data_IF_010502771634
#
_entry.id   IF_010502771634
#
_cell.length_a   1.000
_cell.length_b   1.000
_cell.length_c   1.000
_cell.angle_alpha   90.00
_cell.angle_beta   90.00
_cell.angle_gamma   90.00
#
_symmetry.space_group_name_H-M   'P 1'
#
loop_
_entity.id
_entity.type
_entity.pdbx_description
1 polymer ?
#
# COMPACT_ATOMS: atom_id res chain seq x y z
N UNK A 1 0.77 18.00 23.81
CA UNK A 1 0.48 17.42 22.63
C UNK A 1 -1.27 18.58 22.00
N UNK A 2 -2.19 19.33 23.27
CA UNK A 2 -3.58 20.02 22.55
C UNK A 2 -2.83 21.11 22.06
N UNK A 3 -1.41 22.05 22.37
CA UNK A 3 -0.62 23.01 22.17
C UNK A 3 -0.46 22.76 20.99
N UNK A 4 0.22 21.79 20.07
CA UNK A 4 0.43 21.25 19.33
C UNK A 4 -0.63 21.14 18.17
N UNK A 5 -1.22 20.24 18.67
CA UNK A 5 -2.57 20.48 17.88
C UNK A 5 -3.27 22.10 17.11
N UNK A 6 -3.46 23.15 17.96
CA UNK A 6 -3.47 24.06 18.08
C UNK A 6 -2.79 24.75 16.93
N UNK A 7 -1.65 24.74 17.02
CA UNK A 7 -0.89 25.75 16.27
C UNK A 7 -0.58 25.04 15.07
N UNK A 8 -0.70 23.32 15.13
CA UNK A 8 -1.44 23.07 13.51
C UNK A 8 -2.58 23.55 12.36
N UNK A 9 -3.55 23.34 13.57
CA UNK A 9 -4.59 24.23 13.08
C UNK A 9 -4.77 25.63 12.11
N UNK A 10 -3.64 26.14 13.55
CA UNK A 10 -3.60 27.61 12.82
C UNK A 10 -3.10 27.50 11.60
N UNK A 11 -2.27 27.50 11.08
CA UNK A 11 -1.81 27.25 9.93
C UNK A 11 -2.30 26.75 9.13
N UNK A 12 -2.35 25.39 9.03
CA UNK A 12 -3.15 24.16 8.03
C UNK A 12 -4.78 24.73 7.86
N UNK A 13 -5.04 25.17 6.93
CA UNK A 13 -6.67 24.86 6.72
C UNK A 13 -7.49 23.96 5.86
N UNK A 14 -6.40 23.22 5.63
CA UNK A 14 -7.39 21.35 4.41
C UNK A 14 -7.02 20.55 4.90
N UNK A 15 -7.20 20.28 6.18
CA UNK A 15 -7.22 19.43 6.70
C UNK A 15 -7.47 19.49 8.28
N UNK A 16 -7.81 18.45 9.39
CA UNK A 16 -7.88 19.31 10.72
C UNK A 16 -7.55 18.03 11.86
N UNK A 17 -6.47 18.80 12.40
CA UNK A 17 -5.76 17.76 13.59
C UNK A 17 -6.49 17.66 14.63
N UNK A 18 -6.64 16.38 15.59
CA UNK A 18 -7.12 15.72 16.42
C UNK A 18 -6.42 15.44 17.62
N UNK A 19 -6.54 14.98 18.79
CA UNK A 19 -5.89 14.37 20.03
C UNK A 19 -6.97 13.13 20.17
N UNK A 20 -7.96 13.30 19.59
CA UNK A 20 -9.46 12.60 20.27
C UNK A 20 -9.02 11.11 19.27
N UNK A 21 -8.34 10.66 18.70
CA UNK A 21 -8.56 9.80 18.30
C UNK A 21 -7.97 8.46 19.19
N UNK A 22 -8.54 7.36 19.33
CA UNK A 22 -8.42 6.53 20.31
C UNK A 22 -7.14 5.67 19.63
N UNK A 23 -7.04 5.76 18.71
CA UNK A 23 -5.85 4.57 18.37
C UNK A 23 -4.00 5.33 18.68
N UNK A 24 -3.84 6.26 18.84
CA UNK A 24 -2.89 7.58 19.16
C UNK A 24 -3.09 8.10 19.99
N UNK A 25 -3.62 8.10 20.61
CA UNK A 25 -3.81 8.85 22.16
C UNK A 25 -2.71 8.80 23.20
N UNK A 26 -2.65 7.20 22.87
CA UNK A 26 -1.10 6.56 24.28
C UNK A 26 0.47 6.22 23.51
N UNK A 27 0.14 6.76 22.24
CA UNK A 27 1.66 6.24 21.55
C UNK A 27 2.68 7.34 21.65
N UNK A 28 4.01 6.76 22.02
CA UNK A 28 5.01 7.73 21.76
C UNK A 28 5.50 8.04 20.96
N UNK A 29 6.62 8.68 20.89
CA UNK A 29 7.70 8.94 19.12
C UNK A 29 8.08 7.43 18.52
N UNK A 30 8.52 6.53 19.34
CA UNK A 30 8.99 5.64 19.53
C UNK A 30 8.10 4.48 18.62
N UNK A 31 6.66 4.83 18.78
CA UNK A 31 5.57 3.62 18.59
C UNK A 31 5.13 4.80 17.13
N UNK A 32 4.94 6.30 16.66
CA UNK A 32 4.69 6.53 15.72
C UNK A 32 5.80 6.27 15.12
N UNK A 33 7.38 5.90 15.00
CA UNK A 33 8.45 5.92 13.72
C UNK A 33 8.03 4.19 13.65
N UNK A 34 7.41 3.36 14.68
CA UNK A 34 7.74 1.83 14.44
C UNK A 34 6.44 1.85 13.39
N UNK A 35 5.59 2.24 13.30
CA UNK A 35 4.64 2.48 11.55
C UNK A 35 4.83 2.91 10.38
N UNK A 36 6.07 3.22 10.38
CA UNK A 36 6.71 4.22 9.28
C UNK A 36 7.71 3.38 9.00
N UNK A 37 7.67 1.97 8.71
CA UNK A 37 8.89 1.03 8.21
C UNK A 37 9.02 0.86 6.99
N UNK A 38 8.33 1.92 5.84
CA UNK A 38 8.96 1.99 4.54
C UNK A 38 10.62 2.51 4.38
N UNK A 39 11.47 1.76 3.89
CA UNK A 39 13.18 2.20 3.63
C UNK A 39 12.78 2.96 1.95
N UNK A 40 13.05 4.33 2.39
CA UNK A 40 12.98 4.95 0.84
C UNK A 40 14.52 5.29 -0.12
N UNK A 41 14.80 3.76 -0.20
CA UNK A 41 15.56 3.80 -1.63
C UNK A 41 15.34 4.13 -2.94
N UNK A 42 16.42 4.46 -3.72
CA UNK A 42 15.94 4.66 -5.46
C UNK A 42 15.50 3.01 -6.18
N UNK A 43 14.38 3.03 -6.20
CA UNK A 43 14.17 1.97 -7.43
C UNK A 43 15.11 1.89 -8.40
N UNK A 44 16.41 0.86 -7.92
CA UNK A 44 17.10 0.63 -9.22
C UNK A 44 16.54 -0.83 -10.14
N UNK A 45 16.88 -0.39 -11.46
CA UNK A 45 16.66 -1.71 -11.88
C UNK A 45 15.29 -2.13 -12.89
N UNK A 46 14.05 -1.03 -12.02
CA UNK A 46 12.71 -0.97 -12.83
C UNK A 46 12.45 0.34 -13.96
N UNK A 47 11.83 -0.48 -14.87
CA UNK A 47 11.49 0.54 -15.90
C UNK A 47 10.12 1.64 -15.44
N UNK A 48 10.22 2.42 -15.55
CA UNK A 48 9.25 3.38 -15.70
C UNK A 48 8.63 3.44 -16.57
N UNK A 49 7.11 3.56 -16.38
CA UNK A 49 5.95 3.25 -17.32
C UNK A 49 5.36 4.19 -17.96
N UNK A 50 5.91 4.67 -18.89
CA UNK A 50 5.48 5.94 -19.64
C UNK A 50 4.20 5.62 -20.29
N UNK A 51 3.08 6.96 -20.05
CA UNK A 51 2.09 7.08 -21.26
C UNK A 51 2.22 7.96 -22.09
N UNK A 52 1.35 7.47 -23.46
CA UNK A 52 1.46 8.64 -24.41
C UNK A 52 0.12 9.80 -23.82
N UNK A 53 0.93 11.48 -24.61
CA UNK A 53 -0.11 12.20 -24.17
C UNK A 53 -1.38 11.92 -24.12
N UNK A 54 -1.77 11.41 -25.33
CA UNK A 54 -3.73 11.00 -26.24
C UNK A 54 -3.93 9.71 -25.05
N UNK A 55 -3.30 9.08 -24.52
CA UNK A 55 -4.01 8.47 -23.33
C UNK A 55 -4.02 9.21 -22.10
N UNK A 56 -3.80 10.02 -21.86
CA UNK A 56 -3.95 10.76 -20.65
C UNK A 56 -4.79 12.39 -20.88
N UNK A 57 -5.42 12.34 -22.30
CA UNK A 57 -6.13 13.49 -22.92
C UNK A 57 -7.89 13.52 -21.97
N UNK A 58 -8.53 12.69 -21.76
CA UNK A 58 -9.88 12.39 -21.66
C UNK A 58 -9.61 11.97 -20.08
N UNK A 59 -8.67 11.99 -18.94
CA UNK A 59 -9.12 11.47 -17.74
C UNK A 59 -10.12 12.20 -17.02
N UNK A 60 -10.87 11.64 -15.91
CA UNK A 60 -11.87 12.14 -15.60
C UNK A 60 -11.58 13.26 -14.08
N UNK A 61 -11.61 14.06 -14.06
CA UNK A 61 -11.33 15.43 -12.47
C UNK A 61 -11.11 14.41 -11.70
N UNK A 62 -11.97 13.29 -11.08
CA UNK A 62 -12.18 12.63 -9.88
C UNK A 62 -12.35 11.17 -9.98
N UNK A 63 -11.83 10.46 -9.52
CA UNK A 63 -11.85 9.20 -9.45
C UNK A 63 -11.41 8.55 -8.58
N UNK A 64 -12.24 7.60 -8.01
CA UNK A 64 -12.85 6.49 -7.11
C UNK A 64 -12.64 5.25 -7.76
N UNK A 65 -11.82 3.89 -7.37
CA UNK A 65 -11.50 2.81 -8.01
C UNK A 65 -12.19 1.93 -7.06
N UNK A 66 -12.98 2.49 -5.98
CA UNK A 66 -13.95 1.42 -5.48
C UNK A 66 -15.47 1.74 -6.29
N UNK A 67 -15.29 3.01 -6.46
CA UNK A 67 -16.87 2.97 -8.17
C UNK A 67 -16.16 2.72 -9.39
N UNK A 68 -15.23 2.90 -9.51
CA UNK A 68 -14.80 2.89 -10.74
C UNK A 68 -15.03 1.40 -11.27
N UNK A 69 -14.45 0.36 -10.48
CA UNK A 69 -14.56 -0.99 -10.25
C UNK A 69 -15.68 -2.12 -9.24
N UNK A 70 -17.09 -1.63 -9.63
CA UNK A 70 -17.65 -1.92 -8.45
C UNK A 70 -17.66 -3.89 -8.22
N UNK A 71 -17.15 -4.35 -8.68
CA UNK A 71 -17.07 -5.74 -8.56
C UNK A 71 -16.27 -6.18 -7.55
N UNK A 72 -14.98 -5.03 -7.69
CA UNK A 72 -14.05 -5.30 -6.31
C UNK A 72 -14.02 -4.49 -5.63
N UNK A 73 -15.41 -3.50 -5.25
CA UNK A 73 -15.17 -2.31 -4.36
C UNK A 73 -15.24 -2.64 -2.84
N UNK A 74 -15.48 -4.00 -2.44
CA UNK A 74 -15.19 -4.99 -1.58
C UNK A 74 -13.84 -5.22 -1.17
N UNK A 75 -12.74 -5.30 -2.16
CA UNK A 75 -11.74 -5.51 -2.11
C UNK A 75 -10.88 -4.27 -1.78
N UNK A 76 -10.83 -3.41 -2.98
CA UNK A 76 -10.13 -2.16 -3.47
C UNK A 76 -10.82 -1.32 -1.57
N UNK A 77 -11.62 -1.36 -1.07
CA UNK A 77 -12.37 -0.56 -0.21
C UNK A 77 -12.06 -1.08 1.37
N UNK A 78 -11.25 -2.14 1.18
CA UNK A 78 -11.07 -3.32 2.78
C UNK A 78 -9.54 -2.40 3.19
N UNK A 79 -10.20 -1.63 4.14
CA UNK A 79 -8.72 -1.27 5.24
C UNK A 79 -8.15 -2.27 6.23
N UNK A 80 -7.12 -2.80 6.11
CA UNK A 80 -5.91 -3.75 6.88
C UNK A 80 -5.30 -2.64 7.91
N UNK A 81 -4.80 -3.88 9.30
CA UNK A 81 -4.11 -3.01 10.18
C UNK A 81 -2.67 -3.33 9.95
N UNK A 82 -1.70 -3.15 9.90
CA UNK A 82 -0.26 -3.18 10.38
C UNK A 82 0.16 -3.72 11.68
N UNK A 83 -0.57 -3.42 12.80
CA UNK A 83 -0.57 -3.44 13.99
C UNK A 83 0.78 -3.06 14.22
N UNK A 84 1.45 -3.21 15.82
CA UNK A 84 2.61 -2.59 16.33
C UNK A 84 3.48 -3.44 15.37
N UNK A 85 3.85 -3.41 14.20
CA UNK A 85 5.13 -3.87 13.19
C UNK A 85 5.09 -2.87 11.83
N UNK A 86 6.24 -2.54 11.69
CA UNK A 86 6.41 -1.97 10.72
C UNK A 86 6.88 -2.07 9.29
N UNK A 87 5.08 -2.83 9.15
CA UNK A 87 5.06 -3.99 7.88
C UNK A 87 4.26 -3.23 6.64
N UNK A 88 3.96 -1.83 6.85
CA UNK A 88 3.61 -0.62 5.66
C UNK A 88 4.10 -1.45 4.31
N UNK A 89 5.45 -1.31 4.06
CA UNK A 89 6.29 -1.49 2.87
C UNK A 89 5.66 -3.34 2.53
N UNK A 90 5.24 -4.34 3.53
CA UNK A 90 4.72 -5.39 2.52
C UNK A 90 2.84 -5.40 2.38
N UNK A 91 2.02 -4.51 3.29
CA UNK A 91 0.72 -4.17 3.21
C UNK A 91 0.75 -3.62 1.98
N UNK A 92 1.38 -2.51 1.55
CA UNK A 92 0.81 -1.59 0.33
C UNK A 92 1.07 -2.19 -0.89
N UNK A 93 1.90 -3.19 -1.09
CA UNK A 93 2.18 -3.27 -2.22
C UNK A 93 1.18 -4.72 -2.70
N UNK A 94 0.98 -5.98 -1.30
CA UNK A 94 0.17 -6.80 -1.21
C UNK A 94 -1.07 -6.25 -1.50
N UNK A 95 -1.93 -4.91 -0.88
CA UNK A 95 -3.21 -4.79 -1.24
C UNK A 95 -3.23 -3.95 -2.14
N UNK A 96 -2.32 -3.59 -2.97
CA UNK A 96 -2.57 -3.03 -4.67
C UNK A 96 -2.37 -3.99 -5.39
N UNK A 97 -1.81 -5.26 -5.10
CA UNK A 97 -2.02 -6.43 -5.97
C UNK A 97 -3.01 -7.32 -6.17
N UNK A 98 -3.52 -6.91 -4.43
CA UNK A 98 -5.47 -7.54 -4.40
C UNK A 98 -5.85 -7.26 -6.08
N UNK A 99 -6.04 -5.50 -5.68
CA UNK A 99 -7.27 -5.04 -6.30
C UNK A 99 -6.79 -5.36 -7.49
N UNK A 100 -5.41 -5.15 -7.69
CA UNK A 100 -5.40 -5.32 -10.16
C UNK A 100 -5.70 -7.11 -10.02
N UNK A 101 -5.45 -7.67 -9.06
CA UNK A 101 -6.03 -9.30 -9.44
C UNK A 101 -7.01 -9.12 -9.75
N UNK A 102 -8.20 -8.86 -8.50
CA UNK A 102 -9.95 -8.28 -8.61
C UNK A 102 -10.41 -7.97 -9.63
N UNK A 103 -9.45 -7.01 -10.10
CA UNK A 103 -9.58 -5.84 -11.72
C UNK A 103 -9.42 -6.59 -12.96
N UNK A 104 -8.25 -7.04 -12.93
CA UNK A 104 -7.90 -8.41 -13.92
C UNK A 104 -8.72 -9.52 -14.27
N UNK A 105 -9.04 -9.97 -13.04
CA UNK A 105 -10.43 -11.42 -12.62
C UNK A 105 -11.72 -10.69 -13.27
N UNK A 106 -12.33 -9.70 -13.56
CA UNK A 106 -13.46 -9.34 -13.54
C UNK A 106 -14.22 -9.76 -11.91
N UNK A 107 -13.81 -9.28 -11.05
CA UNK A 107 -14.32 -9.67 -9.56
C UNK A 107 -14.32 -11.48 -9.44
N UNK A 108 -13.69 -12.40 -10.16
CA UNK A 108 -13.68 -13.75 -9.70
C UNK A 108 -12.62 -14.02 -8.77
N UNK A 109 -11.67 -13.07 -8.36
CA UNK A 109 -10.88 -13.74 -7.58
C UNK A 109 -11.15 -12.19 -6.88
N UNK A 110 -11.05 -12.22 -5.29
CA UNK A 110 -11.34 -11.63 -4.22
C UNK A 110 -11.42 -12.06 -2.55
N UNK A 111 -9.90 -13.33 -2.53
CA UNK A 111 -9.35 -13.87 -1.50
C UNK A 111 -8.16 -12.81 -1.59
N UNK A 112 -8.16 -12.32 -0.26
CA UNK A 112 -6.84 -11.58 0.02
C UNK A 112 -5.37 -12.46 0.25
N UNK A 113 -4.19 -11.58 -0.57
CA UNK A 113 -3.51 -11.97 -0.46
C UNK A 113 -2.86 -11.78 0.97
N UNK A 114 -1.62 -12.45 1.15
CA UNK A 114 -0.92 -12.84 3.09
C UNK A 114 -0.20 -11.61 3.09
N UNK A 115 -0.08 -10.35 3.70
CA UNK A 115 0.93 -9.40 3.65
C UNK A 115 1.97 -9.92 5.02
N UNK A 116 1.50 -11.24 5.73
CA UNK A 116 2.36 -11.64 6.47
C UNK A 116 3.48 -12.54 5.89
N UNK A 117 2.49 -12.74 4.76
CA UNK A 117 4.14 -14.09 3.72
C UNK A 117 4.79 -13.11 3.35
N UNK A 118 4.62 -11.59 3.16
CA UNK A 118 5.21 -10.73 2.15
C UNK A 118 5.95 -10.43 3.41
N UNK A 119 5.48 -9.84 4.43
CA UNK A 119 6.66 -9.85 5.71
C UNK A 119 7.66 -10.52 6.13
N UNK A 120 7.56 -11.87 6.01
CA UNK A 120 8.41 -12.70 6.62
C UNK A 120 9.04 -13.51 5.51
N UNK A 121 8.68 -13.48 4.48
CA UNK A 121 9.71 -14.73 3.27
C UNK A 121 10.25 -13.76 2.19
N UNK A 122 10.15 -12.08 2.06
CA UNK A 122 10.67 -11.58 1.47
C UNK A 122 11.87 -10.93 1.67
N UNK A 123 13.35 -11.00 0.88
CA UNK A 123 14.39 -10.24 2.16
C UNK A 123 13.93 -9.16 2.08
N UNK A 124 14.16 -8.98 2.97
CA UNK A 124 13.61 -7.82 4.14
C UNK A 124 13.85 -7.63 5.76
N UNK A 125 14.06 -6.33 6.20
CA UNK A 125 13.73 -6.39 7.63
C UNK A 125 12.46 -6.94 8.48
N UNK A 126 11.49 -7.08 7.57
CA UNK A 126 10.18 -7.84 8.08
C UNK A 126 9.69 -6.35 9.14
N UNK A 127 9.32 -6.38 10.20
CA UNK A 127 8.77 -5.63 11.03
C UNK A 127 9.56 -4.27 11.68
N UNK A 128 11.01 -4.47 10.84
CA UNK A 128 12.05 -3.24 11.27
C UNK A 128 11.90 -2.02 9.90
N UNK A 129 11.43 -3.22 9.07
CA UNK A 129 11.40 -2.11 7.80
C UNK A 129 11.77 -2.95 6.10
N UNK A 130 10.98 -2.41 5.16
CA UNK A 130 11.90 -3.13 3.84
C UNK A 130 11.29 -1.39 2.94
N UNK A 131 12.06 -2.44 1.45
CA UNK A 131 11.78 -1.37 0.44
C UNK A 131 10.76 -1.13 -0.20
N UNK A 132 9.64 -0.35 -0.26
CA UNK A 132 8.35 -0.41 -0.52
C UNK A 132 8.87 -0.35 -2.50
N UNK A 133 9.69 0.16 -2.98
CA UNK A 133 10.37 0.25 -4.64
C UNK A 133 11.29 -0.70 -4.85
N UNK A 134 11.19 -1.34 -4.88
CA UNK A 134 12.11 -2.43 -5.32
C UNK A 134 13.50 -2.19 -5.67
N UNK A 135 14.32 -1.53 -5.21
CA UNK A 135 15.18 -0.94 -5.17
C UNK A 135 15.98 -1.30 -4.21
N UNK A 136 17.30 -2.15 -4.03
CA UNK A 136 18.15 -1.98 -2.82
C UNK A 136 17.89 -3.49 -1.98
N UNK A 137 16.53 -3.82 -1.69
CA UNK A 137 16.31 -4.82 -0.45
C UNK A 137 15.91 -5.86 -1.30
N UNK A 138 15.75 -5.83 -2.74
CA UNK A 138 14.84 -6.73 -3.45
C UNK A 138 15.79 -6.97 -4.79
N UNK A 139 16.32 -8.20 -4.89
CA UNK A 139 17.18 -8.40 -5.99
C UNK A 139 15.77 -9.45 -7.03
N UNK A 140 14.62 -9.24 -5.94
CA UNK A 140 13.37 -10.33 -6.26
C UNK A 140 12.27 -9.43 -6.25
N UNK A 141 11.86 -8.62 -6.63
CA UNK A 141 10.34 -8.05 -7.41
C UNK A 141 9.77 -8.94 -8.51
N UNK A 142 10.59 -9.72 -9.13
CA UNK A 142 10.52 -10.71 -9.61
C UNK A 142 9.36 -12.14 -8.98
N UNK A 143 9.73 -12.29 -7.80
CA UNK A 143 9.11 -13.05 -7.30
C UNK A 143 7.70 -12.70 -6.98
N UNK A 144 7.15 -11.93 -6.59
CA UNK A 144 5.61 -11.71 -6.62
C UNK A 144 4.97 -12.21 -8.09
N UNK A 145 5.66 -12.29 -8.91
CA UNK A 145 5.18 -12.29 -10.47
C UNK A 145 5.23 -13.91 -10.46
N UNK A 146 6.74 -14.73 -10.23
CA UNK A 146 7.11 -16.11 -9.66
C UNK A 146 6.01 -17.20 -9.05
N UNK A 147 5.41 -16.26 -7.95
CA UNK A 147 4.42 -16.83 -6.79
C UNK A 147 3.33 -17.01 -7.22
N UNK A 148 2.38 -16.09 -7.99
CA UNK A 148 1.20 -16.27 -8.50
C UNK A 148 1.13 -16.71 -9.86
N UNK A 149 2.08 -16.78 -10.73
CA UNK A 149 2.27 -17.17 -11.80
C UNK A 149 1.48 -18.48 -11.88
N UNK A 150 2.19 -19.88 -10.88
CA UNK A 150 0.99 -20.77 -11.35
C UNK A 150 -0.07 -20.47 -10.93
N UNK A 151 -0.81 -19.94 -10.34
CA UNK A 151 -1.95 -19.52 -9.87
C UNK A 151 -3.02 -18.83 -11.20
N UNK A 152 -2.72 -18.48 -12.30
CA UNK A 152 -2.62 -17.46 -13.36
C UNK A 152 -2.83 -18.87 -14.78
N UNK A 153 -2.20 -19.56 -14.76
CA UNK A 153 -1.78 -20.76 -15.83
C UNK A 153 -2.95 -21.85 -15.49
N UNK A 154 -3.76 -22.24 -14.54
CA UNK A 154 -4.48 -23.10 -14.02
C UNK A 154 -6.12 -22.86 -14.79
N UNK A 155 -6.32 -22.17 -15.40
CA UNK A 155 -7.64 -22.03 -16.32
C UNK A 155 -8.06 -21.66 -17.43
N UNK A 156 -7.21 -22.37 -18.34
CA UNK A 156 -7.34 -22.06 -20.02
C UNK A 156 -8.35 -23.16 -20.52
#
# INVERSE_FOLDING_TARGET
MQSFVDEINSKQKTWTASIEQGRFKTFSLHDAKRLCGTLLEAASGLTKKVYAPEELKDLPTDFDARSGFPKCSGVIGHIRDQSACGSCWAFGPTEAFNDRLCIKSDGNYTALLSAGEMNACAPSLGCEGGCGRGGGCMTQGSQLVSIVSPLLTARS
#
